data_IF_592564322873
#
_entry.id   IF_592564322873
#
_cell.length_a   1.000
_cell.length_b   1.000
_cell.length_c   1.000
_cell.angle_alpha   90.00
_cell.angle_beta   90.00
_cell.angle_gamma   90.00
#
_symmetry.space_group_name_H-M   'P 1'
#
loop_
_entity.id
_entity.type
_entity.pdbx_description
1 polymer ?
#
# COMPACT_ATOMS: atom_id res chain seq x y z
N UNK A 1 24.20 51.64 -43.68
CA UNK A 1 24.32 51.37 -41.87
C UNK A 1 23.25 50.19 -42.16
N UNK A 2 22.72 49.37 -43.74
CA UNK A 2 21.57 48.53 -43.20
C UNK A 2 21.50 46.92 -42.82
N UNK A 3 22.57 46.69 -43.28
CA UNK A 3 23.04 45.26 -43.39
C UNK A 3 23.26 44.37 -42.72
N UNK A 4 24.20 45.30 -40.90
CA UNK A 4 24.32 44.78 -40.09
C UNK A 4 23.12 44.22 -39.04
N UNK A 5 22.49 45.38 -39.21
CA UNK A 5 21.17 45.43 -38.36
C UNK A 5 20.13 44.40 -38.83
N UNK A 6 19.63 44.22 -40.33
CA UNK A 6 19.28 42.86 -40.64
C UNK A 6 19.75 41.44 -39.90
N UNK A 7 21.10 41.40 -39.94
CA UNK A 7 21.56 39.61 -39.81
C UNK A 7 21.26 39.72 -38.44
N UNK A 8 21.59 40.80 -37.12
CA UNK A 8 21.43 40.67 -36.00
C UNK A 8 20.00 40.33 -35.46
N UNK A 9 19.20 41.21 -36.35
CA UNK A 9 17.88 40.75 -36.21
C UNK A 9 17.15 39.22 -36.60
N UNK A 10 17.84 38.89 -37.80
CA UNK A 10 17.39 37.28 -38.39
C UNK A 10 18.46 36.21 -37.34
N UNK A 11 19.03 37.01 -36.46
CA UNK A 11 20.00 35.57 -35.39
C UNK A 11 19.07 36.22 -34.20
N UNK A 12 18.75 36.53 -33.96
CA UNK A 12 18.20 37.10 -32.90
C UNK A 12 16.32 35.94 -32.79
N UNK A 13 15.81 36.14 -34.25
CA UNK A 13 14.50 35.24 -34.50
C UNK A 13 14.70 34.05 -34.78
N UNK A 14 15.90 33.58 -35.61
CA UNK A 14 16.79 31.96 -35.57
C UNK A 14 16.84 31.50 -33.70
N UNK A 15 17.41 32.16 -33.15
CA UNK A 15 17.31 32.06 -31.40
C UNK A 15 15.99 31.85 -30.83
N UNK A 16 15.35 32.66 -31.36
CA UNK A 16 13.93 32.83 -30.48
C UNK A 16 13.08 31.43 -30.65
N UNK A 17 13.23 31.13 -32.11
CA UNK A 17 12.18 29.66 -32.56
C UNK A 17 12.74 28.47 -32.19
N UNK A 18 14.48 28.18 -31.93
CA UNK A 18 14.79 27.56 -31.60
C UNK A 18 14.90 27.07 -29.75
N UNK A 19 14.31 28.31 -29.52
CA UNK A 19 14.02 27.74 -28.04
C UNK A 19 12.52 27.74 -27.63
N UNK A 20 11.87 28.17 -28.63
CA UNK A 20 10.32 28.12 -28.88
C UNK A 20 10.31 26.42 -29.01
N UNK A 21 10.54 25.67 -29.91
CA UNK A 21 10.77 24.72 -30.13
C UNK A 21 11.31 23.39 -29.23
N UNK A 22 12.67 24.11 -28.57
CA UNK A 22 12.70 23.50 -27.18
C UNK A 22 11.92 23.27 -26.09
N UNK A 23 11.40 24.14 -26.01
CA UNK A 23 10.18 24.32 -24.72
C UNK A 23 8.97 23.28 -25.21
N UNK A 24 8.26 23.69 -26.32
CA UNK A 24 7.21 22.66 -26.65
C UNK A 24 7.62 21.16 -26.84
N UNK A 25 9.12 20.83 -26.95
CA UNK A 25 9.70 19.72 -26.99
C UNK A 25 9.81 19.19 -25.53
N UNK A 26 10.18 19.80 -24.28
CA UNK A 26 9.86 20.17 -23.00
C UNK A 26 8.58 19.61 -22.65
N UNK A 27 7.67 20.64 -23.17
CA UNK A 27 6.18 20.33 -22.35
C UNK A 27 5.49 19.09 -23.37
N UNK A 28 5.41 18.67 -24.54
CA UNK A 28 4.47 17.59 -24.74
C UNK A 28 5.54 16.11 -24.29
N UNK A 29 7.04 16.28 -24.08
CA UNK A 29 7.43 15.18 -23.18
C UNK A 29 7.20 15.06 -21.60
N UNK A 30 6.87 16.01 -20.75
CA UNK A 30 6.11 16.07 -20.00
C UNK A 30 4.37 15.46 -19.80
N UNK A 31 4.08 16.53 -20.98
CA UNK A 31 2.66 15.55 -20.96
C UNK A 31 3.17 13.94 -21.49
N UNK A 32 3.55 13.43 -22.27
CA UNK A 32 3.77 11.46 -22.11
C UNK A 32 4.04 11.21 -20.96
N UNK A 33 4.93 11.51 -20.50
CA UNK A 33 5.51 11.06 -18.89
C UNK A 33 4.33 11.39 -17.63
N UNK A 34 2.91 12.27 -17.74
CA UNK A 34 2.35 12.25 -17.14
C UNK A 34 1.33 11.33 -17.48
N UNK A 35 1.13 10.66 -18.74
CA UNK A 35 0.13 10.20 -19.42
C UNK A 35 0.53 8.53 -18.92
N UNK A 36 1.85 7.92 -18.91
CA UNK A 36 2.08 6.69 -18.91
C UNK A 36 2.34 6.55 -17.39
N UNK A 37 2.73 7.47 -15.98
CA UNK A 37 3.03 7.46 -14.93
C UNK A 37 2.08 6.44 -14.63
N UNK A 38 0.66 6.86 -14.18
CA UNK A 38 -0.49 6.06 -14.03
C UNK A 38 -0.41 4.78 -14.62
N UNK A 39 -0.17 4.64 -16.32
CA UNK A 39 0.15 3.23 -16.57
C UNK A 39 1.14 2.14 -15.46
N UNK A 40 1.70 2.76 -15.67
CA UNK A 40 3.20 1.98 -14.98
C UNK A 40 2.72 2.02 -13.10
N UNK A 41 2.82 2.40 -12.65
CA UNK A 41 1.93 2.52 -11.76
C UNK A 41 1.35 1.53 -11.20
N UNK A 42 0.30 0.80 -11.81
CA UNK A 42 -1.11 -0.11 -11.74
C UNK A 42 -0.65 -1.30 -12.27
N UNK A 43 1.00 -1.46 -13.23
CA UNK A 43 1.55 -2.44 -13.52
C UNK A 43 2.26 -2.84 -12.35
N UNK A 44 2.92 -1.63 -11.51
CA UNK A 44 4.23 -1.96 -10.60
C UNK A 44 3.05 -2.30 -8.93
N UNK A 45 1.52 -2.00 -8.83
CA UNK A 45 0.69 -2.22 -8.03
C UNK A 45 0.47 -3.30 -8.18
N UNK A 46 -0.11 -4.15 -9.48
CA UNK A 46 -0.56 -5.48 -9.43
C UNK A 46 0.84 -6.29 -9.69
N UNK A 47 1.76 -6.19 -9.48
CA UNK A 47 3.32 -6.94 -9.60
C UNK A 47 3.01 -7.37 -7.88
N UNK A 48 3.51 -6.13 -7.39
CA UNK A 48 3.85 -6.03 -5.66
C UNK A 48 2.30 -6.77 -5.45
N UNK A 49 1.35 -6.97 -5.82
CA UNK A 49 -0.20 -7.99 -5.01
C UNK A 49 0.71 -9.37 -4.74
N UNK A 50 0.73 -9.32 -6.86
CA UNK A 50 0.97 -10.90 -6.62
C UNK A 50 2.13 -11.10 -6.23
N UNK A 51 3.08 -10.94 -5.82
CA UNK A 51 4.38 -11.29 -5.09
C UNK A 51 4.04 -11.38 -3.69
N UNK A 52 2.95 -10.35 -3.03
CA UNK A 52 2.57 -10.47 -1.63
C UNK A 52 1.63 -11.56 -1.40
N UNK A 53 0.69 -11.52 -2.72
CA UNK A 53 -0.33 -13.20 -2.05
C UNK A 53 0.84 -14.03 -2.82
N UNK A 54 1.75 -14.71 -3.05
CA UNK A 54 2.40 -15.77 -3.32
C UNK A 54 3.74 -15.78 -1.90
N UNK A 55 3.88 -14.71 -1.31
CA UNK A 55 4.74 -14.50 -0.05
C UNK A 55 4.16 -15.12 1.09
N UNK A 56 2.75 -14.48 1.22
CA UNK A 56 1.68 -15.00 2.10
C UNK A 56 0.28 -15.37 2.15
N UNK A 57 0.62 -16.87 2.07
CA UNK A 57 -0.68 -17.72 1.51
C UNK A 57 -2.08 -17.56 2.40
N UNK A 58 -3.18 -17.84 2.30
CA UNK A 58 -4.01 -17.20 2.59
C UNK A 58 -4.48 -18.45 3.42
N UNK A 59 -5.02 -17.96 4.90
CA UNK A 59 -5.39 -18.57 6.08
C UNK A 59 -6.57 -18.67 6.16
N UNK A 60 -7.36 -20.26 6.07
CA UNK A 60 -8.39 -20.31 6.26
C UNK A 60 -9.67 -20.27 7.61
N UNK A 61 -10.70 -19.97 7.89
CA UNK A 61 -11.47 -19.37 8.30
C UNK A 61 -11.37 -20.49 9.48
N UNK A 62 -11.22 -19.82 11.06
CA UNK A 62 -11.43 -20.83 11.80
C UNK A 62 -9.68 -21.18 12.31
N UNK A 63 -8.84 -20.20 11.25
CA UNK A 63 -7.50 -20.95 11.71
C UNK A 63 -6.91 -19.64 12.69
N UNK A 64 -5.73 -20.21 13.53
CA UNK A 64 -5.64 -19.27 14.56
C UNK A 64 -4.17 -18.71 13.77
N UNK A 65 -4.07 -17.21 14.42
CA UNK A 65 -3.25 -16.86 13.90
C UNK A 65 -2.42 -15.73 15.01
N UNK A 66 -1.27 -15.29 14.48
CA UNK A 66 -0.64 -14.54 15.57
C UNK A 66 0.33 -12.96 15.09
N UNK A 67 -0.76 -11.81 15.81
CA UNK A 67 -0.53 -10.35 14.85
C UNK A 67 1.03 -10.04 16.02
N UNK A 68 1.71 -9.48 15.42
CA UNK A 68 2.85 -8.64 16.09
C UNK A 68 2.39 -7.21 16.56
N UNK A 69 2.93 -6.56 17.28
CA UNK A 69 2.75 -5.74 18.08
C UNK A 69 3.47 -4.43 17.99
N UNK A 70 3.61 -3.78 17.08
CA UNK A 70 4.57 -2.54 17.42
C UNK A 70 4.63 -1.60 18.45
N UNK A 71 6.18 -1.56 18.82
CA UNK A 71 6.91 -1.31 20.26
C UNK A 71 6.23 -0.08 20.44
N UNK A 72 5.60 1.11 19.56
CA UNK A 72 4.82 2.20 19.77
C UNK A 72 3.29 1.98 20.47
N UNK A 73 2.53 1.02 20.05
CA UNK A 73 1.41 0.32 20.29
C UNK A 73 1.17 -0.14 21.70
N UNK A 74 2.75 -0.85 21.89
CA UNK A 74 3.20 -1.98 23.25
C UNK A 74 3.43 -1.29 24.62
N UNK A 75 2.50 -0.93 25.57
CA UNK A 75 2.87 -0.83 27.39
C UNK A 75 4.17 -1.90 27.16
N UNK A 76 4.87 -1.26 28.51
CA UNK A 76 5.58 -2.31 29.05
C UNK A 76 5.28 -3.81 29.55
N UNK A 77 4.29 -4.13 29.83
CA UNK A 77 3.76 -5.11 30.72
C UNK A 77 3.15 -5.61 29.50
N UNK A 78 3.08 -5.45 28.24
CA UNK A 78 1.88 -6.60 27.03
C UNK A 78 3.16 -7.12 25.99
N UNK A 79 2.13 -8.04 25.76
CA UNK A 79 2.85 -9.19 24.88
C UNK A 79 3.25 -8.61 23.77
N UNK A 80 4.32 -8.89 23.20
CA UNK A 80 4.52 -8.57 21.92
C UNK A 80 3.90 -9.22 20.77
N UNK A 81 3.18 -10.14 21.07
CA UNK A 81 2.56 -11.23 20.15
C UNK A 81 0.93 -10.81 20.26
N UNK A 82 -0.28 -10.89 19.61
CA UNK A 82 -1.37 -11.41 19.88
C UNK A 82 -1.99 -12.43 19.36
N UNK A 83 -2.32 -13.24 20.03
CA UNK A 83 -3.09 -15.07 19.85
C UNK A 83 -4.75 -14.12 18.88
N UNK A 84 -5.14 -14.84 17.93
CA UNK A 84 -6.74 -14.43 17.79
C UNK A 84 -6.55 -15.57 16.75
N UNK A 85 -8.05 -15.59 16.29
CA UNK A 85 -8.50 -16.70 14.87
C UNK A 85 -9.28 -15.89 13.95
N UNK A 86 -9.12 -16.39 13.16
CA UNK A 86 -9.99 -15.60 11.70
C UNK A 86 -11.30 -16.15 11.40
N UNK A 87 -12.34 -15.25 11.50
CA UNK A 87 -13.23 -15.02 11.45
C UNK A 87 -14.39 -14.95 9.97
N UNK A 88 -14.07 -14.65 9.05
CA UNK A 88 -13.87 -14.64 7.82
C UNK A 88 -12.88 -13.64 7.45
N UNK A 89 -12.91 -13.85 6.00
CA UNK A 89 -12.40 -12.85 4.79
C UNK A 89 -13.29 -12.89 3.69
N UNK A 90 -13.17 -11.33 3.89
CA UNK A 90 -14.04 -10.45 2.55
C UNK A 90 -13.25 -10.74 1.91
N UNK A 91 -14.26 -10.11 0.67
CA UNK A 91 -13.76 -10.14 -1.23
C UNK A 91 -13.23 -9.47 -2.01
N UNK A 92 -12.39 -8.47 -0.73
CA UNK A 92 -11.32 -8.02 -1.05
C UNK A 92 -9.89 -9.10 -0.73
N UNK A 93 -10.15 -9.66 0.24
CA UNK A 93 -8.93 -10.79 0.91
C UNK A 93 -8.55 -9.55 1.98
N UNK A 94 -9.60 -9.30 3.01
CA UNK A 94 -8.97 -8.95 4.14
C UNK A 94 -9.64 -9.39 5.00
N UNK A 95 -9.24 -9.66 6.18
CA UNK A 95 -9.39 -10.91 7.24
C UNK A 95 -9.80 -9.70 8.49
N UNK A 96 -11.47 -10.65 9.18
CA UNK A 96 -11.82 -10.58 10.26
C UNK A 96 -11.28 -10.91 11.21
N UNK A 97 -10.55 -10.83 12.56
CA UNK A 97 -10.12 -11.45 13.11
C UNK A 97 -10.62 -11.12 14.90
N UNK A 98 -10.84 -12.47 15.25
CA UNK A 98 -11.57 -12.57 16.70
C UNK A 98 -10.45 -12.98 17.96
N UNK A 99 -10.71 -12.33 18.95
CA UNK A 99 -10.21 -12.94 20.00
C UNK A 99 -10.78 -13.02 21.65
N UNK A 100 -10.48 -14.14 22.20
CA UNK A 100 -11.23 -13.96 23.43
C UNK A 100 -12.20 -13.30 24.60
N UNK A 101 -10.94 -11.77 24.30
CA UNK A 101 -11.75 -10.13 24.72
C UNK A 101 -12.88 -9.92 23.45
N UNK A 102 -12.68 -10.18 22.37
CA UNK A 102 -13.88 -9.33 21.12
C UNK A 102 -13.08 -9.53 19.64
N UNK A 103 -13.43 -8.68 18.78
CA UNK A 103 -13.18 -8.85 17.35
C UNK A 103 -12.55 -7.83 17.49
N UNK A 104 -11.61 -7.66 16.54
CA UNK A 104 -10.91 -6.44 16.71
C UNK A 104 -11.31 -5.46 15.20
N UNK A 105 -11.56 -4.40 15.62
CA UNK A 105 -11.98 -3.11 15.09
C UNK A 105 -11.46 -2.96 13.30
N UNK A 106 -10.46 -3.37 13.37
CA UNK A 106 -9.47 -3.22 11.92
C UNK A 106 -9.45 -4.95 11.38
N UNK A 107 -9.87 -4.51 9.90
CA UNK A 107 -9.49 -5.92 8.86
C UNK A 107 -7.98 -5.68 8.37
N UNK A 108 -7.64 -7.22 8.61
CA UNK A 108 -5.98 -7.25 8.27
C UNK A 108 -6.11 -7.99 7.30
N UNK A 109 -5.00 -7.23 6.64
CA UNK A 109 -3.97 -8.05 5.25
C UNK A 109 -3.71 -9.24 5.79
N UNK A 110 -3.04 -10.43 5.30
CA UNK A 110 -2.66 -11.42 5.09
C UNK A 110 -1.31 -11.20 5.19
N UNK A 111 -0.22 -10.02 5.00
CA UNK A 111 1.02 -10.03 5.68
C UNK A 111 1.10 -9.48 6.81
N UNK A 112 0.06 -8.90 7.61
CA UNK A 112 0.24 -8.50 8.80
C UNK A 112 0.19 -9.54 9.81
N UNK A 113 0.16 -10.65 10.04
CA UNK A 113 0.05 -11.74 10.80
C UNK A 113 0.47 -12.99 10.42
N UNK A 114 1.15 -13.88 11.02
CA UNK A 114 1.10 -15.39 11.15
C UNK A 114 0.19 -16.11 11.60
N UNK A 115 0.46 -17.24 10.74
CA UNK A 115 -0.43 -18.70 10.93
C UNK A 115 0.43 -19.32 12.24
N UNK A 116 -0.53 -19.55 13.24
CA UNK A 116 -0.15 -20.55 14.47
C UNK A 116 0.11 -21.60 13.99
N UNK A 117 0.87 -22.92 14.74
CA UNK A 117 0.22 -24.35 14.46
C UNK A 117 -0.47 -24.50 15.34
N UNK A 118 -0.61 -24.08 16.65
CA UNK A 118 -1.72 -24.03 17.50
C UNK A 118 -2.67 -23.66 17.56
N UNK A 119 -3.67 -24.52 18.31
CA UNK A 119 -4.41 -24.33 18.18
C UNK A 119 -5.61 -23.88 19.56
N UNK A 120 -5.10 -22.32 19.65
CA UNK A 120 -5.73 -21.40 21.27
C UNK A 120 -6.81 -21.16 20.77
N UNK A 121 -7.73 -20.69 20.61
CA UNK A 121 -8.85 -20.38 20.45
C UNK A 121 -9.72 -21.10 18.99
N UNK A 122 -11.03 -21.49 19.65
CA UNK A 122 -11.70 -21.49 18.70
C UNK A 122 -12.58 -20.38 18.17
N UNK A 123 -13.52 -20.03 16.89
CA UNK A 123 -14.55 -18.62 17.05
C UNK A 123 -15.27 -18.68 17.54
N UNK A 124 -16.47 -19.91 18.38
CA UNK A 124 -17.27 -20.00 19.18
C UNK A 124 -17.31 -19.14 20.74
N UNK A 125 -15.60 -19.23 21.33
CA UNK A 125 -15.80 -18.45 21.91
C UNK A 125 -15.04 -17.08 21.78
N UNK A 126 -15.03 -16.66 21.17
CA UNK A 126 -15.03 -14.94 20.46
C UNK A 126 -16.51 -14.70 20.55
N UNK A 127 -16.55 -13.08 21.77
CA UNK A 127 -17.12 -13.02 22.29
C UNK A 127 -17.33 -11.71 20.64
N UNK A 128 -18.93 -11.00 20.50
CA UNK A 128 -19.29 -10.11 19.42
C UNK A 128 -19.11 -8.30 19.74
N UNK A 129 -18.46 -8.25 20.86
CA UNK A 129 -17.53 -7.00 21.32
C UNK A 129 -16.70 -6.63 20.37
N UNK A 130 -16.46 -5.59 20.12
CA UNK A 130 -15.74 -4.93 18.90
C UNK A 130 -14.53 -3.99 20.42
N UNK A 131 -13.52 -4.42 19.84
CA UNK A 131 -11.99 -4.13 20.92
C UNK A 131 -11.33 -3.58 19.63
N UNK A 132 -9.88 -2.46 19.94
CA UNK A 132 -9.38 -2.12 19.57
C UNK A 132 -7.81 -2.98 19.89
N UNK A 133 -6.66 -2.85 19.20
CA UNK A 133 -5.42 -3.52 19.10
C UNK A 133 -4.94 -3.46 20.49
N UNK A 134 -4.67 -1.95 20.79
CA UNK A 134 -4.06 -0.96 22.29
C UNK A 134 -4.94 -2.03 23.12
N UNK A 135 -6.10 -2.49 23.31
CA UNK A 135 -7.13 -3.23 24.25
C UNK A 135 -7.00 -4.30 24.59
N UNK A 136 -6.30 -5.18 23.55
CA UNK A 136 -6.74 -6.22 22.94
C UNK A 136 -4.68 -6.38 23.56
N UNK A 137 -4.10 -5.46 23.57
CA UNK A 137 -2.35 -6.25 24.21
C UNK A 137 -2.54 -6.70 25.41
#
# INVERSE_FOLDING_TARGET
>A
MSAKHEETKIVEEVQEDEAEAMLTGISSNISLARKEAPKNLKKQAKRMKLISDATYPPVDIGGNIIIPIPDVDREKADLRNLIGVVLERNKDGLYKIGKKDGILNKLYCRSEFDESPQIFLTQEQVPEQKISLRTAA
#
